data_IF_897488125941
#
_entry.id   IF_897488125941
#
_cell.length_a   1.000
_cell.length_b   1.000
_cell.length_c   1.000
_cell.angle_alpha   90.00
_cell.angle_beta   90.00
_cell.angle_gamma   90.00
#
_symmetry.space_group_name_H-M   'P 1'
#
loop_
_entity.id
_entity.type
_entity.pdbx_description
1 polymer ?
#
# COMPACT_ATOMS: atom_id res chain seq x y z
N UNK A 1 2.07 15.91 -22.23
CA UNK A 1 3.53 15.41 -21.70
C UNK A 1 2.75 14.02 -20.47
N UNK A 2 3.57 13.23 -20.80
CA UNK A 2 3.70 11.78 -19.98
C UNK A 2 3.82 12.36 -18.64
N UNK A 3 3.55 11.40 -17.28
CA UNK A 3 3.89 11.55 -16.02
C UNK A 3 5.44 10.90 -16.11
N UNK A 4 5.91 10.92 -14.85
CA UNK A 4 6.79 9.90 -14.13
C UNK A 4 6.29 8.98 -13.54
N UNK A 5 6.79 8.20 -12.85
CA UNK A 5 6.53 6.88 -12.45
C UNK A 5 6.34 7.30 -10.91
N UNK A 6 5.29 6.90 -10.23
CA UNK A 6 5.11 7.71 -8.80
C UNK A 6 6.11 7.29 -8.15
N UNK A 7 6.28 8.05 -7.33
CA UNK A 7 7.30 8.21 -5.60
C UNK A 7 6.20 8.51 -4.42
N UNK A 8 6.91 7.75 -3.39
CA UNK A 8 6.57 7.75 -2.28
C UNK A 8 5.88 9.56 -1.28
N UNK A 9 5.14 9.61 -1.31
CA UNK A 9 4.25 11.05 -1.07
C UNK A 9 3.91 11.57 -2.28
N UNK A 10 3.91 11.03 -3.47
CA UNK A 10 3.39 11.50 -4.45
C UNK A 10 1.81 11.85 -4.20
N UNK A 11 1.01 12.66 -5.23
CA UNK A 11 -0.64 12.82 -4.79
C UNK A 11 -0.97 12.83 -6.05
N UNK A 12 -1.94 12.00 -6.70
CA UNK A 12 -2.73 11.53 -7.88
C UNK A 12 -4.01 11.54 -7.23
N UNK A 13 -4.70 12.30 -8.66
CA UNK A 13 -5.99 12.15 -8.90
C UNK A 13 -6.33 10.82 -9.43
N UNK A 14 -6.84 9.79 -8.91
CA UNK A 14 -7.33 8.27 -9.25
C UNK A 14 -8.82 7.93 -8.82
N UNK A 15 -9.18 7.50 -10.17
CA UNK A 15 -10.19 6.30 -9.56
C UNK A 15 -9.81 4.94 -9.39
N UNK A 16 -9.54 4.29 -8.28
CA UNK A 16 -9.10 3.07 -8.44
C UNK A 16 -10.19 1.75 -8.78
N UNK A 17 -9.83 0.95 -9.65
CA UNK A 17 -10.75 -0.07 -10.83
C UNK A 17 -10.39 -1.47 -10.32
N UNK A 18 -8.61 -1.56 -10.06
CA UNK A 18 -7.74 -3.07 -10.27
C UNK A 18 -7.02 -2.96 -8.70
N UNK A 19 -7.30 -3.37 -7.91
CA UNK A 19 -6.65 -3.76 -6.66
C UNK A 19 -6.48 -4.70 -6.25
N UNK A 20 -5.37 -5.13 -5.23
CA UNK A 20 -4.84 -5.74 -5.15
C UNK A 20 -5.43 -6.18 -3.59
N UNK A 21 -5.93 -7.30 -3.17
CA UNK A 21 -6.81 -7.91 -1.92
C UNK A 21 -6.37 -9.23 -1.64
N UNK A 22 -6.45 -9.14 -0.46
CA UNK A 22 -6.28 -10.98 0.47
C UNK A 22 -7.17 -11.00 0.76
N UNK A 23 -7.69 -12.61 1.00
CA UNK A 23 -9.16 -13.37 1.53
C UNK A 23 -8.98 -14.06 2.89
N UNK A 24 -9.27 -13.99 3.56
CA UNK A 24 -8.98 -14.35 4.82
C UNK A 24 -8.06 -15.24 5.44
N UNK A 25 -7.78 -16.41 4.56
CA UNK A 25 -6.62 -17.39 4.25
C UNK A 25 -5.43 -16.84 3.97
N UNK A 26 -5.30 -15.86 3.76
CA UNK A 26 -4.00 -15.44 2.94
C UNK A 26 -4.01 -15.07 1.34
N UNK A 27 -4.59 -15.84 0.60
CA UNK A 27 -4.64 -15.79 -0.68
C UNK A 27 -4.37 -14.25 -1.28
N UNK A 28 -3.33 -13.78 -2.13
CA UNK A 28 -3.45 -12.27 -2.58
C UNK A 28 -3.32 -12.31 -4.46
N UNK A 29 -4.42 -11.82 -4.68
CA UNK A 29 -4.83 -11.65 -6.20
C UNK A 29 -4.98 -9.84 -6.52
N UNK A 30 -5.49 -10.00 -7.84
CA UNK A 30 -6.07 -8.59 -8.16
C UNK A 30 -6.90 -8.90 -8.77
N UNK A 31 -8.06 -7.97 -8.29
CA UNK A 31 -9.66 -7.49 -8.29
C UNK A 31 -9.68 -6.76 -9.25
N UNK A 32 -11.16 -6.46 -10.08
CA UNK A 32 -11.98 -5.98 -10.35
C UNK A 32 -12.81 -5.21 -9.52
N UNK A 33 -12.87 -4.11 -8.87
CA UNK A 33 -13.99 -3.62 -8.10
C UNK A 33 -15.26 -3.80 -8.39
N UNK A 34 -15.94 -4.32 -8.06
CA UNK A 34 -17.26 -4.91 -7.68
C UNK A 34 -18.31 -3.79 -8.21
N UNK A 35 -19.70 -3.40 -8.28
CA UNK A 35 -20.63 -2.56 -7.70
C UNK A 35 -20.50 -2.19 -6.22
N UNK A 36 -20.68 -1.24 -5.62
CA UNK A 36 -20.35 -0.97 -4.19
C UNK A 36 -21.69 -2.18 -3.43
N UNK A 37 -21.40 -2.68 -2.57
CA UNK A 37 -22.16 -3.66 -1.67
C UNK A 37 -21.94 -4.64 -1.88
N UNK A 38 -21.32 -5.47 -3.25
CA UNK A 38 -20.62 -6.50 -3.44
C UNK A 38 -19.64 -7.28 -3.16
N UNK A 39 -19.90 -8.42 -2.70
CA UNK A 39 -18.08 -9.24 -2.30
C UNK A 39 -17.88 -9.99 -3.30
N UNK A 40 -16.55 -10.17 -3.54
CA UNK A 40 -15.87 -10.71 -4.50
C UNK A 40 -15.53 -12.20 -3.78
N UNK A 41 -15.49 -12.68 -5.03
CA UNK A 41 -15.10 -14.46 -4.17
C UNK A 41 -13.59 -14.39 -4.63
N UNK A 42 -12.93 -15.13 -3.93
CA UNK A 42 -11.43 -15.60 -4.27
C UNK A 42 -11.18 -16.76 -5.55
N UNK A 43 -9.83 -15.85 -5.98
CA UNK A 43 -9.51 -16.38 -7.26
C UNK A 43 -8.81 -17.69 -7.44
N UNK A 44 -8.55 -18.31 -6.33
CA UNK A 44 -7.76 -19.47 -6.03
C UNK A 44 -8.66 -20.79 -6.13
N UNK A 45 -8.71 -21.88 -7.06
CA UNK A 45 -9.28 -22.46 -7.24
C UNK A 45 -9.58 -23.34 -6.15
N UNK A 46 -9.03 -23.99 -5.22
CA UNK A 46 -10.05 -23.94 -4.13
C UNK A 46 -10.36 -22.94 -3.04
N UNK A 47 -10.83 -22.39 -2.99
CA UNK A 47 -10.90 -20.81 -1.99
C UNK A 47 -12.45 -20.25 -2.54
N UNK A 48 -13.24 -21.04 -1.66
CA UNK A 48 -14.94 -20.34 -2.18
C UNK A 48 -14.97 -19.05 -1.37
N UNK A 49 -14.14 -18.20 -0.14
CA UNK A 49 -14.31 -17.38 0.73
C UNK A 49 -14.69 -15.66 0.11
N UNK A 50 -15.27 -15.45 0.43
CA UNK A 50 -15.79 -14.00 0.36
C UNK A 50 -14.84 -12.49 0.84
N UNK A 51 -14.04 -11.62 -0.26
CA UNK A 51 -13.49 -10.58 -0.03
C UNK A 51 -14.25 -9.39 0.43
N UNK A 52 -14.78 -8.38 1.27
CA UNK A 52 -15.35 -7.27 0.99
C UNK A 52 -14.32 -5.92 0.56
N UNK A 53 -14.81 -5.62 -0.40
CA UNK A 53 -13.63 -3.96 -0.99
C UNK A 53 -14.47 -2.97 -0.23
N UNK A 54 -15.37 -2.93 0.55
CA UNK A 54 -15.85 -1.54 0.83
C UNK A 54 -15.03 -0.71 1.57
N UNK A 55 -13.99 -1.41 2.19
CA UNK A 55 -13.18 -0.31 2.77
C UNK A 55 -12.54 0.48 1.87
N UNK A 56 -12.77 0.16 0.51
CA UNK A 56 -11.69 1.32 -0.68
C UNK A 56 -12.63 2.21 -1.20
N UNK A 57 -12.26 3.24 -1.05
CA UNK A 57 -13.11 4.47 -1.56
C UNK A 57 -12.72 4.28 -2.88
N UNK A 58 -13.94 4.49 -3.51
CA UNK A 58 -14.79 4.64 -4.81
C UNK A 58 -14.62 6.29 -5.22
N UNK A 59 -14.74 6.45 -6.40
CA UNK A 59 -14.89 7.32 -7.41
C UNK A 59 -13.21 8.28 -7.80
N UNK A 60 -13.24 9.32 -8.46
CA UNK A 60 -12.14 10.04 -8.52
C UNK A 60 -11.70 10.88 -7.59
N UNK A 61 -10.97 10.33 -6.67
CA UNK A 61 -10.41 11.44 -5.67
C UNK A 61 -8.73 10.97 -5.76
N UNK A 62 -8.04 12.21 -4.47
CA UNK A 62 -7.01 12.14 -4.75
C UNK A 62 -6.09 11.48 -3.64
N UNK A 63 -5.32 10.53 -4.20
CA UNK A 63 -4.38 9.91 -3.08
C UNK A 63 -2.64 10.27 -3.31
N UNK A 64 -2.41 9.45 -2.22
CA UNK A 64 -0.48 9.63 -1.57
C UNK A 64 -0.51 7.86 -1.96
N UNK A 65 0.48 8.09 -3.05
CA UNK A 65 1.65 6.91 -3.68
C UNK A 65 2.38 6.73 -2.09
N UNK A 66 2.60 5.79 -1.58
CA UNK A 66 3.61 5.56 -0.52
C UNK A 66 4.74 4.17 -1.05
N UNK A 67 4.39 2.95 -1.01
CA UNK A 67 5.37 2.17 -1.78
C UNK A 67 5.10 1.54 -3.47
N UNK A 68 6.22 1.14 -3.38
CA UNK A 68 5.33 0.38 -4.91
C UNK A 68 6.11 -1.08 -4.97
N UNK A 69 5.84 -1.79 -5.42
CA UNK A 69 5.95 -3.36 -5.52
C UNK A 69 6.15 -3.83 -6.52
N UNK A 70 6.92 -5.24 -6.64
CA UNK A 70 6.19 -6.04 -7.79
C UNK A 70 6.39 -7.42 -7.68
N UNK A 71 5.50 -8.30 -8.33
CA UNK A 71 5.52 -9.92 -7.87
C UNK A 71 5.00 -10.39 -9.53
N UNK A 72 5.53 -11.79 -9.35
CA UNK A 72 5.06 -12.43 -10.48
C UNK A 72 3.81 -13.15 -10.17
N UNK A 73 2.71 -12.69 -10.91
CA UNK A 73 1.28 -13.77 -10.83
C UNK A 73 1.11 -14.91 -12.13
N UNK A 74 0.11 -15.48 -12.34
CA UNK A 74 -0.25 -16.12 -13.28
C UNK A 74 -0.30 -15.62 -14.55
N UNK A 75 -0.17 -14.30 -15.02
CA UNK A 75 0.08 -13.49 -16.16
C UNK A 75 0.60 -13.12 -16.51
N UNK A 76 2.10 -13.00 -15.38
CA UNK A 76 3.20 -12.56 -15.76
C UNK A 76 3.57 -11.02 -14.62
N UNK A 77 4.26 -10.67 -14.63
CA UNK A 77 4.99 -9.63 -13.76
C UNK A 77 4.03 -8.57 -13.26
N UNK A 78 3.56 -8.32 -12.64
CA UNK A 78 2.12 -6.73 -12.08
C UNK A 78 3.47 -5.96 -10.98
N UNK A 79 3.26 -5.19 -11.20
CA UNK A 79 3.61 -3.80 -11.11
C UNK A 79 2.23 -3.25 -9.85
N UNK A 80 2.88 -2.91 -8.92
CA UNK A 80 1.42 -2.83 -7.72
C UNK A 80 2.27 -0.98 -7.17
N UNK A 81 1.03 -0.21 -6.39
CA UNK A 81 1.61 0.84 -5.57
C UNK A 81 0.46 0.52 -4.57
N UNK A 82 1.12 1.00 -3.39
CA UNK A 82 0.50 0.94 -2.00
C UNK A 82 -0.07 2.28 -2.09
N UNK A 83 -1.38 2.64 -2.06
CA UNK A 83 -1.90 4.09 -1.50
C UNK A 83 -2.45 4.48 -0.30
N UNK A 84 -2.44 5.93 -0.26
CA UNK A 84 -3.36 6.11 1.51
C UNK A 84 -4.51 7.31 0.45
N UNK A 85 -5.71 6.86 0.82
CA UNK A 85 -6.63 7.80 0.17
C UNK A 85 -6.65 9.32 1.06
N UNK A 86 -7.05 10.13 0.33
CA UNK A 86 -7.06 11.35 0.74
C UNK A 86 -8.61 12.05 1.16
N UNK A 87 -9.78 12.80 1.37
CA UNK A 87 -10.57 13.09 1.47
C UNK A 87 -11.11 14.54 2.63
N UNK A 88 -11.56 15.49 1.75
CA UNK A 88 -11.75 16.24 2.50
C UNK A 88 -12.98 16.45 3.69
N UNK A 89 -13.48 15.12 3.42
CA UNK A 89 -14.65 14.76 4.34
C UNK A 89 -14.09 14.74 5.83
N UNK A 90 -14.75 15.11 6.90
CA UNK A 90 -14.47 15.30 8.14
C UNK A 90 -14.70 14.09 9.53
N UNK A 91 -15.25 12.90 8.09
CA UNK A 91 -16.04 11.82 8.94
C UNK A 91 -15.38 10.39 9.69
N UNK A 92 -13.98 10.95 9.88
CA UNK A 92 -13.26 10.05 10.86
C UNK A 92 -12.22 11.33 11.33
N UNK A 93 -12.48 12.28 10.95
CA UNK A 93 -11.51 13.80 11.98
C UNK A 93 -11.33 12.98 13.55
N UNK A 94 -10.05 13.08 13.92
CA UNK A 94 -9.63 12.64 15.22
C UNK A 94 -9.37 11.53 16.25
N UNK A 95 -9.17 10.07 14.77
CA UNK A 95 -8.88 8.90 14.83
C UNK A 95 -6.94 9.13 14.48
N UNK A 96 -6.86 8.04 15.75
CA UNK A 96 -5.19 8.42 15.34
C UNK A 96 -4.73 7.74 14.24
N UNK A 97 -5.12 7.08 13.13
CA UNK A 97 -5.03 6.67 11.78
C UNK A 97 -5.32 7.58 10.59
N UNK A 98 -5.94 8.86 11.04
CA UNK A 98 -6.31 9.81 10.65
C UNK A 98 -5.20 11.22 10.81
N UNK A 99 -4.78 11.92 9.10
CA UNK A 99 -3.75 12.71 9.68
C UNK A 99 -4.16 14.14 8.82
N UNK A 100 -4.66 15.29 9.31
CA UNK A 100 -4.81 16.59 8.52
C UNK A 100 -3.69 16.47 8.10
N UNK A 101 -3.93 17.40 6.57
CA UNK A 101 -2.81 17.97 5.48
C UNK A 101 -3.35 19.68 5.13
N UNK A 102 -3.05 20.00 5.57
CA UNK A 102 -2.90 21.32 4.87
C UNK A 102 -2.78 21.82 3.47
N UNK A 103 -3.44 22.76 3.12
CA UNK A 103 -2.92 23.57 1.33
C UNK A 103 -1.39 23.91 1.80
N UNK A 104 -0.35 23.42 0.93
CA UNK A 104 0.29 24.39 0.25
C UNK A 104 0.81 24.03 -1.20
N UNK A 105 1.64 25.23 -1.41
CA UNK A 105 2.62 25.85 -2.87
C UNK A 105 2.75 24.11 -3.23
N UNK A 106 3.51 23.04 -2.68
CA UNK A 106 3.76 21.82 -3.16
C UNK A 106 2.56 20.80 -3.01
N UNK A 107 1.19 20.73 -2.57
CA UNK A 107 0.70 19.48 -2.29
C UNK A 107 -0.37 19.72 -3.05
N UNK A 108 -0.78 21.19 -3.50
CA UNK A 108 -2.19 21.51 -4.64
C UNK A 108 -3.42 20.98 -4.30
N UNK A 109 -3.32 20.83 -2.84
CA UNK A 109 -5.17 20.94 -2.20
C UNK A 109 -5.49 22.30 -2.20
N UNK A 110 -6.90 22.19 -2.68
CA UNK A 110 -7.70 23.49 -2.69
C UNK A 110 -8.10 23.64 -0.93
N UNK A 111 -7.96 22.58 -0.35
CA UNK A 111 -8.36 22.99 1.37
C UNK A 111 -7.38 22.01 1.85
N UNK A 112 -7.69 21.86 2.82
CA UNK A 112 -7.74 21.00 4.42
C UNK A 112 -8.06 19.47 3.98
N UNK A 113 -7.13 18.29 3.55
CA UNK A 113 -7.58 17.01 3.39
C UNK A 113 -7.28 16.48 4.40
N UNK A 114 -7.73 14.84 4.85
CA UNK A 114 -7.53 14.18 5.95
C UNK A 114 -7.05 12.88 5.14
N UNK A 115 -5.75 12.35 5.62
CA UNK A 115 -5.42 10.93 5.14
C UNK A 115 -5.73 9.78 5.53
N UNK A 116 -6.08 9.39 5.46
CA UNK A 116 -7.02 8.22 6.26
C UNK A 116 -5.76 6.64 5.69
N UNK A 117 -5.09 6.52 6.66
CA UNK A 117 -4.22 5.87 6.69
C UNK A 117 -4.75 4.11 7.24
N UNK A 118 -5.62 4.14 7.56
CA UNK A 118 -6.48 2.38 8.19
C UNK A 118 -6.84 2.21 6.96
N UNK A 119 -7.45 3.00 5.88
CA UNK A 119 -7.72 2.97 4.36
C UNK A 119 -6.79 2.75 3.27
N UNK A 120 -5.41 2.35 4.00
CA UNK A 120 -4.04 2.00 3.07
C UNK A 120 -4.22 0.75 1.86
N UNK A 121 -4.49 0.71 0.95
CA UNK A 121 -4.70 -0.44 0.08
C UNK A 121 -3.57 -0.07 -1.23
N UNK A 122 -3.91 -1.61 -1.89
CA UNK A 122 -2.58 -1.25 -3.48
C UNK A 122 -3.23 -1.35 -4.01
N UNK A 123 -2.75 -1.06 -5.47
CA UNK A 123 -3.72 -1.09 -6.69
C UNK A 123 -3.05 -1.70 -7.83
N UNK A 124 -3.34 -2.05 -8.80
CA UNK A 124 -2.74 -2.34 -9.88
C UNK A 124 -2.21 -0.94 -10.62
N UNK A 125 -0.60 -0.93 -11.28
CA UNK A 125 0.11 0.30 -11.68
C UNK A 125 -0.98 0.67 -12.89
N UNK A 126 -1.33 -0.03 -13.49
CA UNK A 126 -2.47 0.66 -14.51
C UNK A 126 -3.66 1.87 -14.19
N UNK A 127 -4.23 1.54 -12.82
CA UNK A 127 -4.58 2.65 -11.92
C UNK A 127 -3.78 4.18 -12.06
N UNK A 128 -2.23 4.39 -12.37
CA UNK A 128 -1.76 5.03 -12.00
C UNK A 128 -1.21 5.59 -13.81
N UNK A 129 -1.75 5.40 -14.61
CA UNK A 129 -1.79 5.22 -15.95
C UNK A 129 -2.97 5.85 -17.24
N UNK A 130 -2.84 6.65 -17.72
CA UNK A 130 -3.55 6.98 -18.61
C UNK A 130 -3.71 6.05 -20.07
N UNK A 131 -4.82 6.45 -20.52
CA UNK A 131 -5.13 4.85 -22.08
C UNK A 131 -4.43 4.71 -22.98
N UNK A 132 -2.97 5.64 -23.00
CA UNK A 132 -1.82 5.12 -23.92
C UNK A 132 -0.78 4.92 -23.02
N UNK A 133 -1.16 4.02 -21.83
CA UNK A 133 -0.22 3.84 -20.94
C UNK A 133 1.35 4.14 -20.29
N UNK A 134 0.94 5.77 -20.23
CA UNK A 134 1.53 6.34 -19.76
C UNK A 134 1.40 7.03 -18.48
N UNK A 135 2.47 7.52 -17.68
CA UNK A 135 2.08 7.40 -15.85
C UNK A 135 0.98 8.83 -16.13
N UNK A 136 0.31 9.10 -15.42
CA UNK A 136 -0.70 9.95 -15.11
C UNK A 136 0.08 11.10 -14.49
N UNK A 137 -0.12 12.64 -14.46
CA UNK A 137 0.43 13.93 -14.46
C UNK A 137 0.25 13.49 -12.40
N UNK A 138 1.34 13.88 -11.93
CA UNK A 138 1.00 14.27 -10.27
C UNK A 138 0.64 15.47 -9.97
N UNK A 139 -0.39 15.77 -9.07
CA UNK A 139 -1.00 16.53 -8.74
C UNK A 139 -0.47 17.81 -8.09
N UNK A 140 0.21 16.93 -7.08
CA UNK A 140 1.32 17.24 -5.97
C UNK A 140 2.11 16.79 -5.53
N UNK A 141 2.80 16.82 -4.06
CA UNK A 141 3.54 16.01 -3.14
C UNK A 141 3.60 16.41 -1.96
N UNK A 142 3.83 15.54 -1.52
CA UNK A 142 3.75 15.81 0.69
C UNK A 142 5.37 16.66 0.51
N UNK A 143 5.14 17.44 1.55
CA UNK A 143 6.21 17.81 2.64
C UNK A 143 6.87 16.89 3.49
N UNK A 144 7.84 16.74 4.28
CA UNK A 144 8.20 15.99 4.58
C UNK A 144 7.69 15.80 6.08
N UNK A 145 7.50 16.78 6.53
CA UNK A 145 6.93 17.05 7.89
C UNK A 145 5.60 15.97 7.90
N UNK A 146 4.72 16.15 6.71
CA UNK A 146 3.41 15.47 6.68
C UNK A 146 3.78 14.05 5.96
N UNK A 147 5.03 13.47 5.64
CA UNK A 147 5.51 11.95 5.37
C UNK A 147 6.18 11.52 6.79
N UNK A 148 6.49 11.75 7.57
CA UNK A 148 6.94 11.54 8.76
C UNK A 148 5.63 10.99 9.93
N UNK A 149 4.87 12.17 9.55
CA UNK A 149 3.59 12.02 10.32
C UNK A 149 2.41 10.95 9.75
N UNK A 150 2.90 10.73 8.97
CA UNK A 150 2.02 9.56 8.31
C UNK A 150 2.11 8.59 8.33
N UNK A 151 3.90 8.33 8.51
CA UNK A 151 4.95 7.17 8.51
C UNK A 151 4.79 6.74 10.43
N UNK A 152 4.58 7.36 11.24
CA UNK A 152 4.25 7.47 12.81
C UNK A 152 2.87 6.46 12.75
N UNK A 153 1.55 7.19 11.98
CA UNK A 153 0.41 6.64 11.94
C UNK A 153 0.65 5.33 11.53
N UNK A 154 1.40 4.84 10.39
CA UNK A 154 1.16 3.84 10.01
C UNK A 154 1.78 2.41 10.85
N UNK A 155 2.29 3.09 10.71
CA UNK A 155 3.79 2.05 12.34
C UNK A 155 2.51 1.81 13.42
N UNK A 156 2.09 2.41 13.93
CA UNK A 156 1.03 2.79 15.05
C UNK A 156 -0.31 1.79 14.13
N UNK A 157 -0.66 2.03 12.95
CA UNK A 157 -2.01 1.06 12.58
C UNK A 157 -1.66 -0.22 12.27
N UNK A 158 -0.30 -0.32 12.17
CA UNK A 158 0.61 -1.98 11.92
C UNK A 158 0.80 -2.47 13.33
N UNK A 159 0.49 -1.71 14.30
CA UNK A 159 0.76 -2.46 15.36
C UNK A 159 2.34 -3.23 15.44
N UNK A 160 3.54 -2.12 14.62
CA UNK A 160 4.64 -2.19 14.49
C UNK A 160 5.23 -1.55 15.96
N UNK A 161 5.82 -1.91 16.99
CA UNK A 161 5.86 -1.42 18.30
C UNK A 161 7.53 -0.59 17.74
N UNK A 162 8.20 -0.01 18.13
CA UNK A 162 9.00 0.84 18.05
C UNK A 162 10.57 0.02 18.34
N UNK A 163 10.13 -1.30 19.21
CA UNK A 163 10.73 -2.32 19.52
C UNK A 163 10.16 -2.99 19.35
N UNK A 164 10.47 -4.58 18.33
CA UNK A 164 9.26 -5.41 17.99
C UNK A 164 10.24 -6.37 18.89
N UNK A 165 9.93 -7.18 19.64
CA UNK A 165 10.03 -8.47 20.16
C UNK A 165 10.83 -9.22 18.94
N UNK A 166 11.63 -10.04 19.21
CA UNK A 166 12.80 -10.87 18.66
C UNK A 166 11.80 -11.78 17.82
N UNK A 167 10.45 -12.39 18.55
CA UNK A 167 9.70 -13.09 17.55
C UNK A 167 9.04 -12.81 17.05
N UNK A 168 8.32 -11.11 17.03
CA UNK A 168 7.18 -10.12 15.92
C UNK A 168 7.78 -11.11 14.23
N UNK A 169 9.02 -10.99 13.98
CA UNK A 169 9.44 -11.22 12.39
C UNK A 169 8.86 -12.75 12.23
N UNK A 170 9.46 -13.78 13.43
CA UNK A 170 9.07 -14.74 12.79
C UNK A 170 7.34 -15.45 13.15
N UNK A 171 6.97 -14.41 13.79
CA UNK A 171 4.99 -14.57 13.97
C UNK A 171 4.11 -13.90 12.50
N UNK A 172 5.36 -13.06 11.75
CA UNK A 172 4.64 -12.28 10.66
C UNK A 172 5.06 -12.09 9.58
N UNK A 173 6.43 -12.86 8.97
CA UNK A 173 7.36 -12.92 8.13
C UNK A 173 7.12 -14.30 7.08
N UNK A 174 6.28 -14.33 5.62
CA UNK A 174 5.96 -15.00 4.81
C UNK A 174 7.45 -15.31 4.50
N UNK A 175 7.48 -16.82 4.10
CA UNK A 175 8.90 -17.53 3.80
C UNK A 175 9.46 -16.54 2.76
N UNK A 176 8.93 -16.59 1.81
CA UNK A 176 9.08 -15.33 0.74
C UNK A 176 10.01 -14.33 0.83
N UNK A 177 9.36 -13.48 2.21
CA UNK A 177 10.01 -12.39 3.01
C UNK A 177 11.27 -12.60 3.52
N UNK A 178 11.48 -13.52 4.40
CA UNK A 178 12.69 -14.01 4.70
C UNK A 178 13.43 -14.51 3.97
N UNK A 179 13.36 -14.72 2.84
CA UNK A 179 14.21 -15.37 1.63
C UNK A 179 14.47 -14.22 1.05
N UNK A 180 13.98 -12.97 0.99
CA UNK A 180 14.19 -11.72 0.27
C UNK A 180 15.48 -10.95 1.42
N UNK A 181 14.86 -10.88 2.63
CA UNK A 181 15.95 -10.81 3.78
C UNK A 181 17.17 -11.05 3.76
N UNK A 182 17.24 -12.80 3.79
CA UNK A 182 18.29 -13.66 4.04
C UNK A 182 19.13 -12.99 2.83
N UNK A 183 18.85 -13.35 1.15
CA UNK A 183 19.36 -12.39 0.29
C UNK A 183 19.90 -11.03 -0.09
N UNK A 184 19.33 -10.46 0.77
CA UNK A 184 19.88 -9.06 1.01
C UNK A 184 21.13 -8.39 2.13
N UNK A 185 20.99 -9.64 2.52
CA UNK A 185 22.29 -9.50 3.84
C UNK A 185 23.95 -9.85 3.02
N UNK A 186 25.02 -9.09 3.57
CA UNK A 186 26.20 -9.73 2.97
C UNK A 186 26.77 -10.81 3.41
N UNK A 187 27.41 -11.47 2.39
CA UNK A 187 28.23 -12.80 2.42
C UNK A 187 28.55 -13.61 3.65
N UNK A 188 29.13 -12.46 4.57
CA UNK A 188 29.67 -12.97 5.91
C UNK A 188 28.70 -12.64 6.91
N UNK A 189 27.62 -11.85 7.05
CA UNK A 189 26.08 -11.89 7.47
C UNK A 189 25.25 -13.03 7.34
N UNK A 190 25.30 -13.78 5.70
CA UNK A 190 24.13 -14.56 5.83
C UNK A 190 25.38 -15.95 6.20
N UNK A 191 26.33 -16.04 6.41
CA UNK A 191 27.33 -17.29 7.13
C UNK A 191 27.14 -17.09 8.55
N UNK A 192 26.84 -16.15 8.99
CA UNK A 192 26.69 -15.77 10.60
C UNK A 192 25.72 -16.47 10.88
N UNK A 193 24.45 -15.78 9.72
CA UNK A 193 23.17 -16.24 10.04
C UNK A 193 22.84 -17.75 10.00
N UNK A 194 23.68 -18.16 8.94
CA UNK A 194 23.35 -19.98 8.82
C UNK A 194 24.05 -20.63 10.14
N UNK A 195 24.95 -20.28 10.68
CA UNK A 195 25.91 -20.46 11.71
C UNK A 195 25.05 -20.38 13.10
N UNK A 196 24.50 -19.51 13.06
CA UNK A 196 23.78 -19.32 14.24
C UNK A 196 22.35 -19.90 14.06
N UNK A 197 22.00 -20.08 13.09
CA UNK A 197 20.98 -21.34 12.69
C UNK A 197 20.88 -22.70 13.39
N UNK A 198 21.91 -23.41 12.72
CA UNK A 198 23.07 -24.26 12.66
C UNK A 198 23.30 -25.12 13.83
N UNK A 199 23.44 -24.06 14.88
CA UNK A 199 24.24 -24.70 16.36
C UNK A 199 25.34 -25.37 16.09
N UNK A 200 25.97 -24.53 15.18
CA UNK A 200 28.12 -24.55 15.26
C UNK A 200 28.50 -23.72 16.39
#
# INVERSE_FOLDING_TARGET
MAGQKPRQGWIYQINPHRVSLCCRVGHVDIYDLPEPGEFLECNHNDCTLKINPSRILRGSHPHITWTSNQFQAHSGYIQTFTLIPLSAKETSKGLPTVYPINPTSRNSLAAQAYAYVHQIYTVDANCLKDGNHNWLKRIGQLDKSDKNAIEERLQYFLGIQDNPRDDWFNRNGSPELLRKIFYNLSEDDRTLVIEEFLDF
#
